data_IF_414843730570
#
_entry.id   IF_414843730570
#
_cell.length_a   1.000
_cell.length_b   1.000
_cell.length_c   1.000
_cell.angle_alpha   90.00
_cell.angle_beta   90.00
_cell.angle_gamma   90.00
#
_symmetry.space_group_name_H-M   'P 1'
#
loop_
_entity.id
_entity.type
_entity.pdbx_description
1 polymer ?
#
# COMPACT_ATOMS: atom_id res chain seq x y z
N UNK A 1 -55.14 -2.50 -54.02
CA UNK A 1 -54.61 -2.28 -52.85
C UNK A 1 -53.05 -2.79 -52.28
N UNK A 2 -51.98 -2.18 -52.62
CA UNK A 2 -50.74 -2.65 -51.88
C UNK A 2 -49.86 -2.27 -50.98
N UNK A 3 -50.14 -3.16 -50.09
CA UNK A 3 -49.67 -2.65 -48.69
C UNK A 3 -47.97 -2.37 -48.66
N UNK A 4 -47.46 -1.74 -48.62
CA UNK A 4 -46.01 -1.41 -48.25
C UNK A 4 -45.47 -1.25 -47.09
N UNK A 5 -45.04 -2.44 -46.14
CA UNK A 5 -44.66 -2.62 -45.12
C UNK A 5 -42.61 -1.88 -45.51
N UNK A 6 -43.15 -0.96 -44.44
CA UNK A 6 -41.35 -0.49 -44.37
C UNK A 6 -40.36 -1.27 -42.96
N UNK A 7 -39.83 -1.76 -42.80
CA UNK A 7 -39.25 -2.35 -42.40
C UNK A 7 -37.95 -1.13 -41.61
N UNK A 8 -38.63 -0.58 -40.39
CA UNK A 8 -37.23 -0.01 -39.44
C UNK A 8 -36.42 -0.78 -39.05
N UNK A 9 -35.08 -0.68 -39.98
CA UNK A 9 -33.71 -1.84 -39.05
C UNK A 9 -33.35 -0.19 -38.24
N UNK A 10 -33.62 -0.54 -36.81
CA UNK A 10 -32.96 -0.04 -35.78
C UNK A 10 -31.33 -0.30 -35.42
N UNK A 11 -30.84 0.33 -35.76
CA UNK A 11 -29.29 0.05 -35.98
C UNK A 11 -28.67 0.40 -34.23
N UNK A 12 -28.23 -0.35 -33.68
CA UNK A 12 -27.86 -0.44 -32.28
C UNK A 12 -26.66 -0.09 -32.02
N UNK A 13 -26.00 1.15 -32.59
CA UNK A 13 -24.45 1.36 -32.01
C UNK A 13 -24.07 0.81 -30.66
N UNK A 14 -23.79 -0.41 -30.62
CA UNK A 14 -22.79 -0.73 -29.23
C UNK A 14 -21.94 0.46 -29.21
N UNK A 15 -21.83 1.20 -28.96
CA UNK A 15 -20.22 1.85 -28.38
C UNK A 15 -19.39 1.14 -27.71
N UNK A 16 -18.62 0.08 -28.32
CA UNK A 16 -17.33 -0.32 -27.15
C UNK A 16 -17.38 1.13 -25.96
N UNK A 17 -17.19 1.18 -24.94
CA UNK A 17 -17.07 1.79 -24.07
C UNK A 17 -15.49 0.82 -23.84
N UNK A 18 -14.27 1.56 -24.39
CA UNK A 18 -12.80 1.55 -24.13
C UNK A 18 -12.65 1.77 -23.19
N UNK A 19 -12.47 0.95 -22.06
CA UNK A 19 -11.70 1.20 -20.65
C UNK A 19 -11.14 2.54 -20.54
N UNK A 20 -11.06 3.59 -20.27
CA UNK A 20 -10.36 4.44 -20.20
C UNK A 20 -9.24 4.01 -19.36
N UNK A 21 -7.64 4.56 -20.37
CA UNK A 21 -6.42 4.08 -19.31
C UNK A 21 -6.39 5.07 -18.07
N UNK A 22 -5.95 4.26 -17.34
CA UNK A 22 -4.86 4.94 -16.53
C UNK A 22 -4.20 6.45 -16.33
N UNK A 23 -4.40 7.66 -15.99
CA UNK A 23 -3.54 8.61 -16.43
C UNK A 23 -2.75 8.88 -14.84
N UNK A 24 -1.42 9.11 -14.84
CA UNK A 24 -1.04 9.54 -13.83
C UNK A 24 -1.50 10.85 -13.60
N UNK A 25 -2.15 10.98 -12.18
CA UNK A 25 -2.37 12.56 -11.61
C UNK A 25 -1.27 12.94 -10.49
N UNK A 26 -0.54 12.17 -9.75
CA UNK A 26 0.53 12.64 -8.78
C UNK A 26 1.54 11.55 -8.38
N UNK A 27 2.50 11.95 -8.64
CA UNK A 27 3.59 11.27 -8.22
C UNK A 27 4.77 12.24 -7.24
N UNK A 28 5.05 11.48 -5.70
CA UNK A 28 5.82 11.45 -4.90
C UNK A 28 6.93 10.79 -5.04
N UNK A 29 7.87 11.16 -5.91
CA UNK A 29 9.39 10.36 -5.41
C UNK A 29 10.66 10.67 -4.08
N UNK A 30 10.29 11.56 -3.30
CA UNK A 30 10.83 11.88 -2.18
C UNK A 30 12.23 12.54 -2.61
N UNK A 31 12.43 12.38 -3.89
CA UNK A 31 13.87 13.50 -4.17
C UNK A 31 14.23 14.71 -3.66
N UNK A 32 13.23 15.67 -2.96
CA UNK A 32 13.62 16.66 -2.44
C UNK A 32 14.58 16.43 -1.11
N UNK A 33 15.23 17.80 -1.30
CA UNK A 33 16.10 18.26 0.21
C UNK A 33 15.03 17.58 1.53
N UNK A 34 13.89 18.07 1.67
CA UNK A 34 12.90 18.01 2.87
C UNK A 34 11.93 17.40 2.64
N UNK A 35 10.87 16.54 3.19
CA UNK A 35 9.30 16.45 3.36
C UNK A 35 8.76 17.65 2.83
N UNK A 36 7.77 17.96 1.82
CA UNK A 36 7.13 18.75 1.33
C UNK A 36 5.85 18.70 2.55
N UNK A 37 6.14 20.06 3.14
CA UNK A 37 5.07 20.50 4.35
C UNK A 37 3.67 21.09 3.81
N UNK A 38 3.61 20.89 2.27
CA UNK A 38 2.66 21.81 1.88
C UNK A 38 1.65 20.15 1.38
N UNK A 39 2.44 19.36 1.31
CA UNK A 39 1.71 17.83 0.89
C UNK A 39 1.58 16.94 2.61
N UNK A 40 2.60 16.78 3.06
CA UNK A 40 2.78 16.01 4.44
C UNK A 40 2.58 16.99 5.70
N UNK A 41 1.81 16.06 6.71
CA UNK A 41 1.84 16.54 7.79
C UNK A 41 2.52 15.47 9.04
N UNK A 42 3.68 15.81 9.62
CA UNK A 42 4.39 14.89 10.59
C UNK A 42 3.84 14.84 11.84
N UNK A 43 3.22 13.72 11.97
CA UNK A 43 2.65 13.79 13.70
C UNK A 43 3.56 13.69 14.35
N UNK A 44 2.99 14.46 15.70
CA UNK A 44 3.71 14.57 17.22
C UNK A 44 2.64 14.59 18.16
N UNK A 45 2.57 13.04 18.62
CA UNK A 45 1.98 12.93 19.43
C UNK A 45 1.93 11.27 20.57
N UNK A 46 2.22 10.64 21.25
CA UNK A 46 1.93 9.86 22.46
C UNK A 46 1.01 9.07 23.06
N UNK A 47 -0.16 9.31 21.97
CA UNK A 47 -1.68 8.90 22.72
C UNK A 47 -1.81 7.51 22.27
N UNK A 48 -0.93 6.75 21.82
CA UNK A 48 -0.68 5.68 21.59
C UNK A 48 -2.14 4.86 20.19
N UNK A 49 -2.41 6.09 19.52
CA UNK A 49 -3.40 6.04 18.47
C UNK A 49 -5.05 4.78 18.09
N UNK A 50 -4.96 5.19 19.46
CA UNK A 50 -6.73 4.41 19.81
C UNK A 50 -6.43 2.55 20.07
N UNK A 51 -4.89 2.41 20.05
CA UNK A 51 -4.76 1.27 19.73
C UNK A 51 -3.45 0.77 20.86
N UNK A 52 -3.66 1.10 21.95
CA UNK A 52 -2.61 1.26 22.96
C UNK A 52 -1.14 1.09 22.56
N UNK A 53 -0.80 1.85 21.39
CA UNK A 53 0.43 1.75 20.96
C UNK A 53 1.40 1.93 21.93
N UNK A 54 2.52 1.88 21.88
CA UNK A 54 4.36 2.14 22.58
C UNK A 54 4.35 3.40 22.57
N UNK A 55 5.00 3.69 21.27
CA UNK A 55 5.65 4.89 21.06
C UNK A 55 4.99 6.54 21.24
N UNK A 56 5.99 7.39 20.96
CA UNK A 56 5.66 8.30 21.33
C UNK A 56 6.17 8.97 19.21
N UNK A 57 4.99 9.53 18.55
CA UNK A 57 5.00 9.74 17.29
C UNK A 57 6.06 11.06 17.35
N UNK A 58 7.15 11.14 16.40
CA UNK A 58 7.94 12.47 16.53
C UNK A 58 8.70 12.92 15.51
N UNK A 59 9.09 14.18 15.27
CA UNK A 59 9.53 14.49 13.86
C UNK A 59 11.05 13.95 13.78
N UNK A 60 11.93 13.61 14.60
CA UNK A 60 12.69 12.60 14.35
C UNK A 60 13.06 11.10 13.94
N UNK A 61 11.71 10.57 14.18
CA UNK A 61 11.20 9.92 13.56
C UNK A 61 11.12 9.28 11.78
N UNK A 62 11.31 10.77 11.44
CA UNK A 62 10.60 10.77 9.74
C UNK A 62 11.66 11.94 8.96
N UNK A 63 12.12 11.04 7.96
CA UNK A 63 13.21 11.75 7.29
C UNK A 63 13.16 11.18 5.46
N UNK A 64 13.73 12.66 4.95
CA UNK A 64 13.98 11.43 3.40
C UNK A 64 15.39 11.30 3.77
N UNK A 65 15.84 10.25 3.05
CA UNK A 65 17.16 9.83 3.12
C UNK A 65 17.48 8.51 2.38
N UNK A 66 18.33 8.01 1.79
CA UNK A 66 18.94 6.90 0.59
C UNK A 66 18.53 5.44 1.59
N UNK A 67 17.71 4.73 1.37
CA UNK A 67 17.78 3.47 1.56
C UNK A 67 19.38 2.56 1.28
N UNK A 68 20.26 1.89 2.14
CA UNK A 68 21.24 1.89 2.09
C UNK A 68 21.73 0.55 0.96
N UNK A 69 20.64 -0.26 0.83
CA UNK A 69 21.00 -1.54 -0.13
C UNK A 69 20.76 -1.21 -1.56
N UNK A 70 20.07 -0.16 -1.94
CA UNK A 70 19.80 0.25 -3.27
C UNK A 70 19.83 1.02 -4.02
N UNK A 71 20.43 2.87 -2.94
CA UNK A 71 20.44 4.02 -3.05
C UNK A 71 19.57 4.43 -3.65
N UNK A 72 18.27 4.22 -3.05
CA UNK A 72 17.31 5.20 -3.67
C UNK A 72 16.80 5.58 -2.60
N UNK A 73 16.07 7.38 -2.85
CA UNK A 73 15.59 8.33 -2.04
C UNK A 73 14.70 7.55 -1.57
N UNK A 74 14.05 8.21 -0.63
CA UNK A 74 12.82 7.39 0.03
C UNK A 74 12.75 8.21 0.91
N UNK A 75 10.99 8.31 1.71
CA UNK A 75 10.82 8.76 3.18
C UNK A 75 11.15 7.49 4.02
N UNK A 76 11.65 7.80 4.98
CA UNK A 76 12.12 6.75 6.06
C UNK A 76 11.32 7.07 7.30
N UNK A 77 10.33 6.20 7.79
CA UNK A 77 9.86 5.92 9.22
C UNK A 77 10.71 5.09 10.01
N UNK A 78 11.22 5.68 11.15
CA UNK A 78 12.28 4.67 12.07
C UNK A 78 11.56 4.66 13.50
N UNK A 79 11.39 3.89 13.70
CA UNK A 79 11.15 3.00 15.04
C UNK A 79 12.36 2.68 16.16
N UNK A 80 12.44 3.38 17.24
CA UNK A 80 13.67 3.45 17.88
C UNK A 80 13.39 2.97 18.99
N UNK A 81 13.95 2.32 20.14
CA UNK A 81 14.00 2.06 21.17
C UNK A 81 14.80 3.09 22.23
N UNK A 82 14.03 3.93 22.45
CA UNK A 82 14.74 5.12 23.42
C UNK A 82 13.71 5.92 24.08
N UNK A 83 14.21 6.86 25.61
CA UNK A 83 12.94 7.40 26.46
C UNK A 83 13.23 8.48 25.37
N UNK A 84 11.86 9.07 25.38
CA UNK A 84 11.40 10.16 24.86
C UNK A 84 9.95 10.50 25.08
N UNK A 85 9.66 11.60 25.76
CA UNK A 85 8.75 12.28 26.54
C UNK A 85 7.36 11.28 27.68
N UNK A 86 8.79 10.61 28.26
CA UNK A 86 7.74 9.77 28.85
C UNK A 86 7.21 8.62 28.09
N UNK A 87 7.62 8.18 27.16
CA UNK A 87 7.29 6.90 26.58
C UNK A 87 9.02 6.12 26.25
N UNK A 88 9.18 4.79 25.73
CA UNK A 88 10.54 4.03 26.11
C UNK A 88 10.85 3.76 24.33
N UNK A 89 9.77 4.46 23.92
CA UNK A 89 10.22 4.40 22.30
C UNK A 89 9.63 5.45 21.82
N UNK A 90 10.07 5.48 20.10
CA UNK A 90 9.95 6.82 19.41
C UNK A 90 9.69 5.87 18.01
N UNK A 91 8.70 6.40 17.38
CA UNK A 91 8.56 6.39 16.30
C UNK A 91 8.27 7.40 14.80
N UNK A 92 7.99 6.91 13.64
CA UNK A 92 7.12 8.14 12.16
C UNK A 92 6.17 7.89 12.10
N UNK A 93 5.47 8.69 11.86
CA UNK A 93 4.07 9.00 11.49
C UNK A 93 3.86 10.10 10.42
N UNK A 94 3.32 9.80 8.93
CA UNK A 94 2.81 11.10 8.33
C UNK A 94 1.48 10.53 7.57
N UNK A 95 1.45 12.20 7.36
CA UNK A 95 -0.26 11.98 7.07
C UNK A 95 -0.14 13.13 5.61
N UNK A 96 -1.19 12.51 4.83
CA UNK A 96 -1.50 14.05 4.17
C UNK A 96 -3.13 14.47 4.06
N UNK A 97 -3.49 14.55 5.36
CA UNK A 97 -5.06 15.33 6.05
C UNK A 97 -4.93 16.39 5.82
N UNK A 98 -5.98 17.14 4.71
CA UNK A 98 -6.18 18.42 5.05
C UNK A 98 -5.14 19.03 3.39
N UNK A 99 -4.84 18.20 3.25
CA UNK A 99 -3.25 18.86 1.61
C UNK A 99 -3.67 18.33 0.78
N UNK A 100 -3.28 16.66 0.69
CA UNK A 100 -3.30 16.18 -0.41
C UNK A 100 -4.41 14.99 -0.02
N UNK A 101 -5.40 14.86 -0.88
CA UNK A 101 -6.84 13.88 -1.08
C UNK A 101 -7.13 13.17 -2.30
N UNK A 102 -7.88 12.11 -2.54
CA UNK A 102 -8.01 12.03 -3.55
C UNK A 102 -9.80 11.36 -3.54
N UNK A 103 -10.25 11.06 -4.32
CA UNK A 103 -11.44 9.75 -4.47
C UNK A 103 -11.82 8.92 -5.94
N UNK A 104 -11.12 7.75 -5.28
CA UNK A 104 -11.33 6.72 -6.53
C UNK A 104 -9.94 6.36 -7.30
N UNK A 105 -9.83 5.93 -8.25
CA UNK A 105 -8.52 6.01 -9.11
C UNK A 105 -7.71 4.35 -8.55
N UNK A 106 -6.41 4.66 -9.02
CA UNK A 106 -5.49 3.50 -8.35
C UNK A 106 -4.38 4.08 -7.77
N UNK A 107 -3.92 3.25 -6.60
CA UNK A 107 -2.85 3.88 -5.99
C UNK A 107 -1.90 3.17 -5.75
N UNK A 108 -0.30 3.30 -6.35
CA UNK A 108 0.58 2.37 -5.77
C UNK A 108 1.27 3.30 -5.31
N UNK A 109 1.82 2.28 -4.09
CA UNK A 109 3.12 2.45 -3.20
C UNK A 109 4.10 1.40 -3.12
N UNK A 110 5.07 2.12 -3.74
CA UNK A 110 6.92 0.84 -3.47
C UNK A 110 7.18 1.35 -2.75
N UNK A 111 7.13 0.14 -1.36
CA UNK A 111 7.66 0.22 -0.08
C UNK A 111 8.59 -0.97 0.71
N UNK A 112 9.78 -0.50 0.87
CA UNK A 112 10.67 -1.95 1.96
C UNK A 112 9.92 -1.72 3.35
N UNK A 113 9.63 -2.94 3.93
CA UNK A 113 8.54 -3.33 5.30
C UNK A 113 10.25 -3.29 5.97
N UNK A 114 10.27 -2.89 6.94
CA UNK A 114 11.31 -3.54 7.82
C UNK A 114 11.26 -4.85 8.35
N UNK A 115 12.12 -5.71 9.52
CA UNK A 115 11.54 -6.56 9.84
C UNK A 115 11.12 -6.67 10.66
N UNK A 116 9.50 -7.14 11.01
CA UNK A 116 8.61 -6.83 12.01
C UNK A 116 9.17 -7.87 13.40
N UNK A 117 9.50 -8.89 13.30
CA UNK A 117 9.83 -9.62 14.37
C UNK A 117 8.54 -9.82 15.08
N UNK A 118 9.03 -9.42 16.39
CA UNK A 118 7.58 -9.47 17.48
C UNK A 118 7.57 -7.72 17.77
N UNK A 119 6.05 -7.05 17.31
CA UNK A 119 6.27 -5.87 18.00
C UNK A 119 6.04 -5.11 17.06
N UNK A 120 6.83 -4.86 15.93
CA UNK A 120 6.52 -3.52 15.26
C UNK A 120 5.17 -3.83 14.20
N UNK A 121 4.56 -2.62 14.04
CA UNK A 121 3.48 -2.91 13.10
C UNK A 121 3.20 -1.71 12.19
N UNK A 122 3.83 -1.96 11.29
CA UNK A 122 3.94 -0.85 9.88
C UNK A 122 3.00 -0.58 8.97
N UNK A 123 2.26 0.28 8.38
CA UNK A 123 1.25 0.61 7.86
C UNK A 123 1.09 1.47 7.06
N UNK A 124 0.54 1.42 5.80
CA UNK A 124 0.22 2.07 4.50
C UNK A 124 -1.10 2.05 4.55
N UNK A 125 -2.22 3.20 4.70
CA UNK A 125 -3.51 3.15 4.58
C UNK A 125 -4.27 4.47 4.51
N UNK A 126 -5.01 4.78 4.59
CA UNK A 126 -6.10 6.20 4.71
C UNK A 126 -7.26 6.26 4.98
N UNK A 127 -7.72 7.66 5.43
CA UNK A 127 -8.63 7.71 6.02
C UNK A 127 -9.84 8.92 5.03
N UNK A 128 -10.91 8.51 5.45
CA UNK A 128 -11.80 10.18 4.42
C UNK A 128 -11.33 11.45 5.25
N UNK A 129 -11.23 12.57 4.29
CA UNK A 129 -10.81 13.63 4.43
C UNK A 129 -11.18 14.61 5.37
N UNK A 130 -12.68 13.75 5.63
CA UNK A 130 -13.56 14.39 6.46
C UNK A 130 -13.66 14.32 8.15
N UNK A 131 -12.26 13.47 8.62
CA UNK A 131 -12.34 12.90 9.59
C UNK A 131 -12.61 14.10 10.89
N UNK A 132 -12.15 15.41 10.12
CA UNK A 132 -12.12 16.13 12.16
C UNK A 132 -13.21 16.88 11.67
N UNK A 133 -14.17 16.73 10.86
CA UNK A 133 -16.15 16.77 11.34
C UNK A 133 -16.46 15.36 11.60
N UNK A 134 -16.65 14.50 11.72
CA UNK A 134 -17.39 13.32 11.87
C UNK A 134 -16.77 12.24 12.46
N UNK A 135 -15.34 12.27 12.36
CA UNK A 135 -14.24 11.51 13.46
C UNK A 135 -14.00 10.14 12.85
N UNK A 136 -13.61 9.36 13.46
CA UNK A 136 -13.41 7.82 12.86
C UNK A 136 -14.73 7.13 14.24
N UNK A 137 -15.10 5.78 13.45
CA UNK A 137 -15.20 5.38 12.74
C UNK A 137 -16.20 6.03 11.40
N UNK A 138 -16.39 6.91 11.41
CA UNK A 138 -17.63 7.76 10.58
C UNK A 138 -17.04 8.00 9.37
N UNK A 139 -15.77 8.74 9.47
CA UNK A 139 -15.25 8.98 7.75
C UNK A 139 -14.72 8.08 7.18
N UNK A 140 -14.52 6.57 7.39
CA UNK A 140 -13.95 5.51 6.85
C UNK A 140 -12.69 5.62 7.07
N UNK A 141 -11.85 3.81 7.10
CA UNK A 141 -10.55 3.60 7.18
C UNK A 141 -10.50 2.37 6.04
N UNK A 142 -8.94 2.54 5.46
CA UNK A 142 -8.81 1.38 4.07
C UNK A 142 -7.43 1.23 4.77
N UNK A 143 -7.16 0.13 4.85
CA UNK A 143 -6.07 -0.60 5.57
C UNK A 143 -5.41 -0.93 4.09
N UNK A 144 -4.29 -0.50 3.30
CA UNK A 144 -4.00 -1.20 2.18
C UNK A 144 -2.96 -2.59 2.36
N UNK A 145 -2.32 -2.38 3.11
CA UNK A 145 -1.53 -3.32 3.89
C UNK A 145 -0.73 -2.77 5.25
N UNK A 146 -0.97 -3.94 6.59
CA UNK A 146 -0.14 -4.12 7.82
C UNK A 146 0.05 -5.34 8.21
N UNK A 147 1.46 -4.97 8.47
CA UNK A 147 2.30 -6.20 9.04
C UNK A 147 2.49 -6.53 10.02
N UNK A 148 2.91 -7.28 11.21
CA UNK A 148 3.15 -7.41 12.39
C UNK A 148 1.90 -8.18 13.30
N UNK A 149 0.58 -8.59 13.24
CA UNK A 149 -0.48 -8.92 13.38
C UNK A 149 0.13 -10.46 14.48
N UNK A 150 -0.74 -10.05 15.71
CA UNK A 150 -0.27 -11.62 16.49
C UNK A 150 -0.28 -12.72 16.39
N UNK A 151 -0.91 -13.23 15.34
CA UNK A 151 -1.69 -14.37 14.67
C UNK A 151 -0.44 -14.91 13.89
N UNK A 152 0.51 -14.01 13.16
CA UNK A 152 2.19 -14.57 12.67
C UNK A 152 2.88 -15.41 13.85
N UNK A 153 2.25 -14.64 14.82
CA UNK A 153 3.60 -15.20 15.96
C UNK A 153 3.84 -16.72 16.19
N UNK A 154 4.30 -17.45 16.40
CA UNK A 154 4.85 -18.54 16.74
C UNK A 154 4.53 -19.48 15.52
N UNK A 155 4.28 -18.81 14.44
CA UNK A 155 3.84 -19.66 12.84
C UNK A 155 5.00 -19.63 12.01
N UNK A 156 5.82 -19.17 12.33
CA UNK A 156 7.25 -18.41 11.80
C UNK A 156 6.79 -17.43 10.44
N UNK A 157 5.43 -16.80 10.31
CA UNK A 157 5.53 -16.37 9.46
C UNK A 157 5.37 -14.84 9.10
N UNK A 158 5.89 -14.14 10.84
CA UNK A 158 6.13 -12.99 10.43
C UNK A 158 6.17 -11.89 9.19
N UNK A 159 7.30 -12.44 8.51
CA UNK A 159 8.29 -11.89 7.36
C UNK A 159 7.05 -12.11 6.37
N UNK A 160 5.73 -12.41 6.25
CA UNK A 160 5.20 -13.12 4.92
C UNK A 160 3.70 -12.73 5.17
N UNK A 161 3.24 -12.83 6.47
CA UNK A 161 2.35 -12.68 6.87
C UNK A 161 1.55 -10.87 7.05
N UNK A 162 0.48 -10.64 6.10
CA UNK A 162 -0.01 -9.29 6.50
C UNK A 162 -1.42 -9.30 5.85
N UNK A 163 -2.69 -8.18 6.35
CA UNK A 163 -3.69 -7.76 5.89
C UNK A 163 -3.94 -6.43 5.21
N UNK A 164 -5.10 -6.42 4.75
CA UNK A 164 -5.95 -5.27 3.86
C UNK A 164 -7.15 -4.88 4.69
N UNK A 165 -7.50 -4.37 5.08
CA UNK A 165 -8.97 -4.28 5.74
C UNK A 165 -9.97 -2.62 5.59
N UNK A 166 -10.92 -2.92 6.09
CA UNK A 166 -12.06 -1.54 6.10
C UNK A 166 -12.38 -1.66 6.76
N UNK A 167 -12.60 -0.53 7.68
CA UNK A 167 -13.70 -0.01 8.73
C UNK A 167 -14.36 0.94 8.49
N UNK A 168 -15.42 1.14 9.19
CA UNK A 168 -16.80 2.06 9.21
C UNK A 168 -17.77 1.35 10.26
N UNK A 169 -18.27 2.95 10.63
CA UNK A 169 -19.03 2.49 11.78
C UNK A 169 -19.98 4.24 12.08
N UNK A 170 -20.93 4.07 13.12
CA UNK A 170 -21.50 5.39 13.64
C UNK A 170 -20.24 5.88 14.50
N UNK A 171 -19.34 5.17 15.52
CA UNK A 171 -18.77 5.28 16.88
C UNK A 171 -17.66 4.44 16.93
N UNK A 172 -17.26 4.21 18.00
CA UNK A 172 -15.82 3.62 17.92
C UNK A 172 -16.32 2.13 18.57
N UNK A 173 -17.65 2.05 19.17
CA UNK A 173 -17.99 0.91 19.73
C UNK A 173 -19.22 0.33 19.05
N UNK A 174 -19.02 0.68 17.56
CA UNK A 174 -20.52 0.41 16.69
C UNK A 174 -19.54 0.31 15.28
N UNK A 175 -18.10 -0.58 15.41
CA UNK A 175 -17.55 -0.36 13.86
C UNK A 175 -18.09 -1.49 13.42
N UNK A 176 -18.03 -1.71 11.62
CA UNK A 176 -18.08 -3.05 10.75
C UNK A 176 -16.69 -2.94 10.10
N UNK A 177 -16.32 -4.07 9.93
CA UNK A 177 -14.69 -4.02 9.50
C UNK A 177 -15.23 -5.39 8.38
N UNK A 178 -14.29 -5.11 8.02
CA UNK A 178 -14.00 -6.00 6.56
C UNK A 178 -12.34 -6.14 6.51
N UNK A 179 -11.61 -7.10 7.09
CA UNK A 179 -10.65 -7.65 7.11
C UNK A 179 -10.34 -9.19 6.42
N UNK A 180 -8.96 -9.02 5.51
CA UNK A 180 -8.55 -10.17 5.24
C UNK A 180 -6.89 -10.21 5.46
N UNK A 181 -6.86 -11.46 5.87
CA UNK A 181 -5.00 -11.77 6.34
C UNK A 181 -4.47 -13.04 5.37
N UNK A 182 -3.31 -12.59 4.87
CA UNK A 182 -2.71 -13.60 3.86
C UNK A 182 -1.32 -13.80 4.57
N UNK A 183 -1.35 -15.31 4.15
CA UNK A 183 0.83 -15.82 3.87
C UNK A 183 0.71 -15.65 2.72
N UNK A 184 1.85 -15.02 2.48
CA UNK A 184 2.28 -14.93 1.48
C UNK A 184 3.29 -15.68 1.22
N UNK A 185 3.52 -16.28 0.04
CA UNK A 185 4.67 -17.60 -0.10
C UNK A 185 5.83 -17.00 -0.32
N UNK A 186 6.39 -15.96 -0.31
CA UNK A 186 7.94 -15.44 0.19
C UNK A 186 7.59 -14.72 1.42
N UNK A 187 8.84 -13.91 1.65
CA UNK A 187 8.85 -12.63 2.57
C UNK A 187 8.59 -11.33 1.87
N UNK A 188 8.08 -10.47 2.45
CA UNK A 188 7.17 -9.32 1.93
C UNK A 188 8.84 -8.07 2.80
N UNK A 189 9.20 -8.63 3.87
CA UNK A 189 10.11 -7.92 4.56
C UNK A 189 11.46 -7.53 3.55
N UNK A 190 12.22 -6.29 3.97
CA UNK A 190 13.82 -6.31 3.92
C UNK A 190 13.89 -6.23 1.75
N UNK A 191 12.84 -6.19 1.64
CA UNK A 191 12.81 -5.78 -0.50
C UNK A 191 11.90 -4.91 -1.00
N UNK A 192 11.79 -4.40 -1.50
CA UNK A 192 11.05 -3.41 -1.80
C UNK A 192 9.62 -3.93 -2.79
N UNK A 193 8.50 -3.74 -2.64
CA UNK A 193 6.98 -4.21 -2.81
C UNK A 193 6.12 -3.45 -3.34
N UNK A 194 5.53 -3.32 -4.23
CA UNK A 194 4.33 -2.41 -5.20
C UNK A 194 3.39 -3.13 -4.47
N UNK A 195 2.31 -1.79 -3.57
CA UNK A 195 1.53 -2.25 -3.03
C UNK A 195 0.56 -1.76 -3.78
N UNK A 196 -0.53 -1.78 -4.24
CA UNK A 196 -1.56 -1.07 -5.40
C UNK A 196 -3.10 -1.55 -4.15
N UNK A 197 -3.69 -0.50 -4.73
CA UNK A 197 -4.88 -0.70 -4.50
C UNK A 197 -5.60 0.22 -5.65
N UNK A 198 -6.92 -1.02 -6.29
CA UNK A 198 -7.75 -0.17 -7.25
C UNK A 198 -9.08 0.41 -6.45
N UNK A 199 -9.50 1.83 -6.54
CA UNK A 199 -10.89 1.55 -6.07
C UNK A 199 -11.86 2.56 -6.70
N UNK A 200 -13.30 1.33 -6.76
CA UNK A 200 -13.70 2.31 -7.89
C UNK A 200 -15.20 2.94 -7.24
N UNK A 201 -15.97 3.42 -7.56
CA UNK A 201 -17.52 3.56 -6.93
C UNK A 201 -18.36 2.06 -6.22
N UNK A 202 -17.74 0.78 -6.80
CA UNK A 202 -18.45 -0.22 -6.21
C UNK A 202 -17.60 -1.21 -5.76
N UNK A 203 -16.13 -0.80 -5.83
CA UNK A 203 -15.21 -2.02 -4.91
C UNK A 203 -14.30 -1.04 -4.78
N UNK A 204 -13.43 -2.04 -3.97
CA UNK A 204 -12.07 -1.75 -3.36
C UNK A 204 -11.12 -3.23 -3.77
N UNK A 205 -10.31 -2.91 -4.46
CA UNK A 205 -9.27 -3.92 -4.52
C UNK A 205 -7.82 -4.25 -4.67
N UNK A 206 -7.12 -4.85 -3.75
CA UNK A 206 -5.87 -4.63 -3.03
C UNK A 206 -4.96 -5.91 -3.63
N UNK A 207 -3.79 -4.80 -4.01
CA UNK A 207 -2.38 -6.17 -4.83
C UNK A 207 -1.41 -6.13 -3.78
N UNK A 208 -0.40 -6.88 -4.33
CA UNK A 208 0.87 -7.26 -3.70
C UNK A 208 1.53 -7.34 -5.42
N UNK A 209 2.46 -6.56 -5.81
CA UNK A 209 3.49 -6.40 -6.83
C UNK A 209 2.48 -6.74 -8.68
N UNK A 210 1.24 -6.01 -8.69
CA UNK A 210 0.27 -6.20 -9.44
C UNK A 210 0.73 -6.28 -11.19
N UNK A 211 1.46 -5.43 -11.24
CA UNK A 211 1.72 -5.30 -12.76
C UNK A 211 3.38 -6.46 -12.84
N UNK A 212 3.72 -6.65 -12.01
CA UNK A 212 4.73 -8.06 -12.19
C UNK A 212 4.04 -9.31 -12.53
N UNK A 213 2.95 -9.09 -11.48
CA UNK A 213 1.90 -10.48 -11.33
C UNK A 213 0.63 -10.39 -11.81
N UNK A 214 0.40 -9.67 -12.63
CA UNK A 214 -1.02 -9.74 -13.27
C UNK A 214 -2.37 -10.63 -13.17
N UNK A 215 -1.37 -11.70 -13.25
CA UNK A 215 -1.86 -13.20 -12.84
C UNK A 215 -2.49 -13.18 -11.75
N UNK A 216 -2.52 -12.81 -10.77
CA UNK A 216 -2.52 -12.86 -9.44
C UNK A 216 -4.19 -12.14 -8.99
N UNK A 217 -4.63 -12.73 -8.19
CA UNK A 217 -6.05 -12.21 -7.56
C UNK A 217 -5.81 -11.18 -6.54
N UNK A 218 -6.51 -10.30 -6.22
CA UNK A 218 -6.32 -9.49 -5.28
C UNK A 218 -6.40 -10.04 -3.80
N UNK A 219 -5.61 -9.40 -2.65
CA UNK A 219 -5.29 -10.09 -1.44
C UNK A 219 -6.34 -9.44 -0.70
N UNK A 220 -7.14 -9.04 -1.50
CA UNK A 220 -8.27 -8.17 -0.51
C UNK A 220 -8.98 -7.40 -1.36
N UNK A 221 -10.32 -7.76 -1.34
CA UNK A 221 -11.49 -7.78 -2.36
C UNK A 221 -12.75 -6.76 -0.99
N UNK A 222 -13.57 -5.65 -1.54
CA UNK A 222 -14.81 -5.87 -0.70
C UNK A 222 -15.51 -5.19 -1.96
N UNK A 223 -17.02 -5.34 -1.98
CA UNK A 223 -18.20 -4.45 -2.81
C UNK A 223 -18.13 -3.41 -2.17
N UNK A 224 -18.44 -2.30 -2.40
CA UNK A 224 -19.23 -1.12 -1.97
C UNK A 224 -20.85 -0.78 -2.44
N UNK A 225 -21.47 -1.50 -1.86
CA UNK A 225 -22.90 -2.07 -2.16
C UNK A 225 -23.63 -0.59 -1.00
N UNK A 226 -24.64 0.08 -1.65
CA UNK A 226 -25.65 0.66 -0.59
C UNK A 226 -26.02 -0.50 -0.23
N UNK A 227 -26.17 0.41 1.43
CA UNK A 227 -26.82 -0.38 2.36
C UNK A 227 -28.05 0.12 3.27
N UNK A 228 -28.93 -0.26 3.88
CA UNK A 228 -29.69 0.27 4.59
C UNK A 228 -29.81 1.55 5.71
N UNK A 229 -28.58 1.14 6.31
CA UNK A 229 -27.63 1.91 7.35
C UNK A 229 -26.73 2.61 6.92
N UNK A 230 -27.44 4.03 6.72
CA UNK A 230 -26.10 4.87 6.43
C UNK A 230 -25.02 5.18 7.31
N UNK A 231 -25.22 4.76 8.06
CA UNK A 231 -23.89 4.95 9.46
C UNK A 231 -22.77 3.87 8.79
N UNK A 232 -23.26 2.68 8.07
CA UNK A 232 -22.53 1.35 7.53
C UNK A 232 -22.21 1.71 6.02
N UNK A 233 -22.77 2.67 5.36
CA UNK A 233 -22.86 2.59 3.48
C UNK A 233 -21.92 3.03 3.44
N UNK A 234 -21.08 1.84 2.75
CA UNK A 234 -19.37 1.58 2.66
C UNK A 234 -20.05 2.44 1.27
N UNK A 235 -20.69 2.77 0.23
CA UNK A 235 -20.61 3.56 -1.09
C UNK A 235 -20.76 4.70 -0.98
N UNK A 236 -21.34 5.06 0.06
CA UNK A 236 -21.44 6.80 1.01
C UNK A 236 -20.22 7.10 1.29
N UNK A 237 -20.05 6.23 2.55
CA UNK A 237 -18.44 6.52 3.48
C UNK A 237 -17.41 6.13 2.59
N UNK A 238 -16.96 5.64 1.46
CA UNK A 238 -15.96 5.39 1.06
C UNK A 238 -16.11 5.61 -0.34
N UNK A 239 -17.22 6.84 -0.70
CA UNK A 239 -17.16 7.82 -2.24
C UNK A 239 -16.88 9.01 -1.91
N UNK A 240 -16.10 9.05 -0.50
CA UNK A 240 -15.63 10.11 0.09
C UNK A 240 -14.24 10.69 -0.19
N UNK A 241 -13.30 11.17 -0.38
CA UNK A 241 -11.83 12.47 -0.49
C UNK A 241 -11.16 11.25 0.97
N UNK A 242 -10.31 10.92 0.30
CA UNK A 242 -9.08 10.18 1.36
C UNK A 242 -8.11 10.67 1.34
N UNK A 243 -7.33 11.13 2.72
CA UNK A 243 -6.05 11.27 2.68
C UNK A 243 -5.05 10.01 3.07
N UNK A 244 -3.77 10.29 2.41
CA UNK A 244 -2.80 8.63 3.00
C UNK A 244 -2.34 9.37 4.24
N UNK A 245 -1.68 7.67 4.95
CA UNK A 245 -0.81 7.56 5.99
C UNK A 245 0.02 6.40 5.80
N UNK A 246 0.79 6.99 6.17
CA UNK A 246 2.02 5.95 6.64
C UNK A 246 2.88 6.00 8.15
N UNK A 247 3.12 4.85 8.57
CA UNK A 247 3.80 4.77 10.04
C UNK A 247 4.40 3.37 10.20
N UNK A 248 4.91 3.47 11.12
CA UNK A 248 5.53 2.21 11.84
C UNK A 248 5.18 2.40 13.43
N UNK A 249 4.02 1.91 13.80
CA UNK A 249 3.72 1.27 15.08
C UNK A 249 4.76 0.33 15.54
N UNK A 250 4.77 0.75 17.02
CA UNK A 250 5.05 -0.73 18.44
C UNK A 250 4.60 -0.89 19.35
N UNK A 251 4.04 -1.66 19.39
CA UNK A 251 3.46 -2.54 20.26
C UNK A 251 1.82 -2.49 19.67
N UNK A 252 1.38 -2.61 20.95
CA UNK A 252 -0.12 -1.99 20.89
C UNK A 252 -1.28 -3.63 20.92
N UNK A 253 -2.85 -3.24 20.37
CA UNK A 253 -3.84 -4.33 20.15
C UNK A 253 -3.02 -5.29 19.06
N UNK A 254 -2.82 -4.89 18.30
CA UNK A 254 -3.05 -5.56 16.83
C UNK A 254 -1.76 -6.77 16.68
N UNK A 255 -0.39 -6.08 17.05
CA UNK A 255 0.73 -6.91 18.09
C UNK A 255 0.38 -8.18 18.87
N UNK A 256 -0.15 -7.55 19.52
CA UNK A 256 -0.80 -7.76 21.19
C UNK A 256 0.50 -7.89 22.15
N UNK A 257 0.88 -6.58 22.29
CA UNK A 257 2.46 -6.16 22.85
C UNK A 257 2.35 -5.33 23.39
N UNK A 258 2.39 -5.02 24.69
CA UNK A 258 1.45 -3.95 25.64
C UNK A 258 3.43 -3.71 26.78
N UNK A 259 4.55 -4.23 26.42
CA UNK A 259 5.61 -4.46 26.69
C UNK A 259 6.78 -3.88 26.09
N UNK A 260 7.69 -3.14 25.87
CA UNK A 260 8.40 -2.54 25.22
C UNK A 260 9.56 -3.76 25.88
N UNK A 261 9.91 -4.12 26.51
CA UNK A 261 10.70 -4.93 26.38
C UNK A 261 10.49 -6.37 25.84
N UNK A 262 9.33 -7.10 25.11
CA UNK A 262 8.46 -7.53 24.42
C UNK A 262 9.23 -7.77 23.20
N UNK A 263 9.01 -6.45 22.67
CA UNK A 263 9.41 -5.73 21.20
C UNK A 263 10.53 -6.62 20.91
N UNK A 264 10.43 -7.53 20.03
CA UNK A 264 12.27 -8.09 19.82
C UNK A 264 12.75 -7.87 18.44
N UNK A 265 11.97 -6.76 17.74
CA UNK A 265 12.09 -5.95 16.97
C UNK A 265 13.11 -5.24 16.59
N UNK A 266 13.11 -4.59 18.06
CA UNK A 266 14.25 -3.70 18.27
C UNK A 266 15.73 -3.76 19.36
N UNK A 267 15.68 -5.36 19.64
CA UNK A 267 16.68 -5.91 20.25
C UNK A 267 17.74 -5.25 19.97
N UNK A 268 18.25 -5.46 18.46
CA UNK A 268 19.40 -5.21 18.12
C UNK A 268 19.39 -3.95 17.51
N UNK A 269 18.74 -2.77 18.22
CA UNK A 269 18.78 -1.28 17.07
C UNK A 269 17.33 -1.29 16.60
N UNK A 270 17.61 0.60 15.95
CA UNK A 270 16.53 0.70 15.16
C UNK A 270 16.03 -0.03 13.96
N UNK A 271 14.69 0.08 13.43
CA UNK A 271 13.84 -0.44 12.21
C UNK A 271 13.29 0.66 11.64
N UNK A 272 13.67 0.47 10.44
CA UNK A 272 12.85 1.83 9.47
C UNK A 272 11.76 0.75 8.28
N UNK A 273 11.20 1.50 7.76
CA UNK A 273 10.00 1.47 6.94
C UNK A 273 10.72 2.61 5.99
N UNK A 274 10.91 2.24 4.34
CA UNK A 274 11.28 3.05 3.45
C UNK A 274 10.50 3.00 2.30
N UNK A 275 9.82 4.50 1.98
CA UNK A 275 8.85 4.50 0.79
C UNK A 275 9.47 5.50 -0.05
N UNK A 276 10.06 4.50 -1.51
CA UNK A 276 10.61 5.11 -2.49
C UNK A 276 9.85 6.15 -3.65
N UNK A 277 8.76 5.49 -3.40
CA UNK A 277 7.74 6.50 -4.02
C UNK A 277 6.29 6.21 -4.21
N UNK A 278 5.19 6.97 -3.99
CA UNK A 278 3.45 6.85 -4.39
C UNK A 278 3.10 7.71 -5.46
N UNK A 279 2.51 7.18 -6.04
CA UNK A 279 1.49 7.18 -7.39
C UNK A 279 0.16 6.95 -7.56
N UNK A 280 -0.73 8.30 -7.81
CA UNK A 280 -2.19 7.79 -8.01
C UNK A 280 -2.37 8.66 -9.60
N UNK A 281 -3.41 7.37 -9.66
CA UNK A 281 -3.74 7.56 -11.14
C UNK A 281 -5.21 7.48 -11.47
N UNK A 282 -5.73 8.05 -12.04
CA UNK A 282 -7.12 8.24 -12.55
C UNK A 282 -7.44 8.09 -13.83
N UNK A 283 -8.99 7.90 -14.01
CA UNK A 283 -9.28 7.61 -15.86
C UNK A 283 -10.07 8.64 -16.18
N UNK A 284 -10.31 10.01 -15.54
CA UNK A 284 -10.84 10.65 -15.79
C UNK A 284 -12.45 10.78 -15.67
N UNK A 285 -13.24 9.63 -14.54
CA UNK A 285 -14.47 9.55 -14.74
C UNK A 285 -15.05 10.92 -14.09
N UNK A 286 -16.25 11.06 -14.32
CA UNK A 286 -16.60 12.16 -13.34
C UNK A 286 -16.46 12.22 -12.26
N UNK A 287 -16.78 11.01 -11.04
CA UNK A 287 -16.58 10.88 -10.09
C UNK A 287 -15.16 11.02 -9.15
N UNK A 288 -14.39 10.99 -9.68
CA UNK A 288 -12.77 10.85 -9.46
C UNK A 288 -12.64 12.33 -9.24
N UNK A 289 -11.67 12.32 -7.94
CA UNK A 289 -11.18 13.79 -7.36
C UNK A 289 -9.84 13.72 -7.25
N UNK A 290 -9.03 14.61 -7.68
CA UNK A 290 -7.91 14.79 -6.94
C UNK A 290 -7.48 16.25 -6.72
N UNK A 291 -7.13 16.54 -5.21
CA UNK A 291 -6.57 17.89 -4.69
C UNK A 291 -5.16 17.54 -4.20
N UNK A 292 -4.09 18.19 -4.71
CA UNK A 292 -3.00 18.14 -4.11
C UNK A 292 -2.33 20.19 -4.55
N UNK A 293 -1.93 20.62 -3.65
CA UNK A 293 -1.65 22.14 -3.30
C UNK A 293 0.13 22.28 -4.46
N UNK A 294 0.43 21.16 -4.86
CA UNK A 294 2.22 21.69 -5.50
C UNK A 294 1.62 20.24 -6.36
N UNK A 295 2.51 20.79 -7.49
CA UNK A 295 2.93 19.84 -8.97
C UNK A 295 3.41 18.22 -8.70
N UNK A 296 3.50 17.49 -9.11
CA UNK A 296 3.54 16.11 -8.84
C UNK A 296 5.68 16.27 -9.26
N UNK A 297 5.87 15.44 -8.26
CA UNK A 297 7.34 15.27 -8.80
C UNK A 297 7.45 14.77 -10.19
N UNK A 298 8.88 15.10 -10.90
CA UNK A 298 9.07 14.40 -12.10
C UNK A 298 9.27 12.70 -11.18
N UNK A 299 8.24 11.69 -12.93
CA UNK A 299 9.41 10.34 -13.27
C UNK A 299 10.24 10.16 -13.56
N UNK A 300 10.93 10.00 -11.96
CA UNK A 300 12.03 8.73 -12.57
C UNK A 300 11.70 7.73 -13.43
N UNK A 301 12.79 7.36 -14.52
CA UNK A 301 12.89 6.49 -15.64
C UNK A 301 12.71 5.48 -14.78
N UNK A 302 12.00 4.03 -14.35
CA UNK A 302 12.69 3.11 -13.54
C UNK A 302 13.66 2.70 -14.16
N UNK A 303 14.77 2.83 -12.47
CA UNK A 303 16.04 2.13 -13.22
C UNK A 303 15.60 1.05 -13.05
N UNK A 304 15.35 -0.44 -14.22
CA UNK A 304 14.99 -1.15 -13.86
C UNK A 304 16.75 -2.25 -14.03
N UNK A 305 17.38 -1.47 -13.36
CA UNK A 305 18.98 -2.04 -12.89
C UNK A 305 19.00 -2.46 -11.06
N UNK A 306 17.73 -4.00 -11.52
CA UNK A 306 17.44 -4.90 -10.84
C UNK A 306 17.27 -6.32 -11.00
N UNK A 307 16.27 -6.14 -12.28
CA UNK A 307 16.43 -7.52 -13.22
C UNK A 307 16.87 -7.35 -14.58
N UNK A 308 18.67 -7.07 -14.88
CA UNK A 308 19.14 -7.37 -16.29
C UNK A 308 17.88 -8.20 -16.67
N UNK A 309 16.75 -8.11 -17.13
CA UNK A 309 16.31 -8.69 -18.30
C UNK A 309 17.55 -8.13 -19.37
N UNK A 310 18.56 -9.03 -19.83
CA UNK A 310 19.50 -9.11 -20.88
C UNK A 310 17.91 -9.65 -21.70
N UNK A 311 17.13 -9.05 -22.52
CA UNK A 311 16.80 -9.38 -23.88
C UNK A 311 17.70 -9.42 -24.72
N UNK A 312 18.61 -10.92 -24.50
CA UNK A 312 19.26 -10.86 -25.84
C UNK A 312 17.99 -11.54 -26.64
N UNK A 313 17.86 -11.18 -27.69
CA UNK A 313 17.16 -11.90 -28.99
C UNK A 313 16.85 -13.16 -29.33
N UNK A 314 18.16 -14.20 -28.20
CA UNK A 314 18.46 -15.35 -28.60
C UNK A 314 17.09 -16.14 -27.74
N UNK A 315 16.31 -17.15 -28.45
CA UNK A 315 15.18 -17.58 -27.82
C UNK A 315 15.74 -18.32 -26.46
N UNK A 316 15.94 -18.50 -25.35
CA UNK A 316 16.42 -19.41 -24.06
C UNK A 316 16.14 -21.05 -24.98
N UNK A 317 17.05 -21.81 -24.66
CA UNK A 317 17.10 -23.21 -25.30
C UNK A 317 16.86 -23.95 -24.07
N UNK A 318 15.52 -24.82 -23.81
CA UNK A 318 15.27 -25.60 -22.63
C UNK A 318 16.77 -26.77 -22.65
N UNK A 319 17.41 -27.20 -21.90
CA UNK A 319 18.40 -28.24 -21.71
C UNK A 319 18.16 -29.03 -20.71
N UNK A 320 18.61 -30.54 -20.84
CA UNK A 320 17.85 -31.17 -19.59
C UNK A 320 19.67 -31.38 -19.08
N UNK A 321 20.29 -31.09 -18.26
CA UNK A 321 21.36 -32.19 -17.54
C UNK A 321 21.14 -32.32 -16.15
N UNK A 322 21.78 -33.89 -15.74
CA UNK A 322 21.62 -34.28 -14.75
C UNK A 322 20.19 -34.45 -14.55
N UNK A 323 19.06 -34.47 -15.48
CA UNK A 323 18.08 -35.31 -14.83
C UNK A 323 17.31 -33.49 -14.89
N UNK A 324 17.73 -32.53 -14.30
CA UNK A 324 17.16 -31.27 -14.33
C UNK A 324 16.95 -30.44 -15.71
N UNK A 325 15.80 -30.18 -15.33
CA UNK A 325 15.68 -28.81 -16.64
C UNK A 325 15.81 -27.91 -16.36
N UNK A 326 17.12 -26.91 -17.14
CA UNK A 326 17.59 -26.08 -17.59
C UNK A 326 17.26 -25.16 -18.81
N UNK A 327 17.27 -23.78 -18.43
CA UNK A 327 17.20 -22.78 -19.45
C UNK A 327 18.78 -22.20 -19.86
N UNK A 328 19.40 -22.40 -21.39
CA UNK A 328 20.89 -21.96 -21.97
C UNK A 328 19.66 -20.48 -22.35
N UNK A 329 21.00 -19.28 -22.16
CA UNK A 329 20.87 -18.32 -22.98
C UNK A 329 22.41 -18.13 -23.29
N UNK A 330 22.65 -17.74 -24.51
CA UNK A 330 24.07 -17.68 -24.67
C UNK A 330 25.40 -18.59 -24.03
N UNK A 331 25.89 -17.96 -23.63
CA UNK A 331 27.05 -19.10 -22.39
C UNK A 331 26.93 -18.80 -21.50
N UNK A 332 25.61 -18.61 -20.63
CA UNK A 332 24.74 -19.06 -19.05
C UNK A 332 23.99 -19.97 -19.48
N UNK A 333 23.77 -20.85 -18.08
CA UNK A 333 22.70 -21.79 -17.57
C UNK A 333 22.14 -21.20 -16.65
N UNK A 334 20.91 -21.39 -16.44
CA UNK A 334 19.82 -20.91 -15.32
C UNK A 334 18.86 -22.01 -15.01
N UNK A 335 18.67 -22.11 -14.19
CA UNK A 335 17.43 -22.86 -13.50
C UNK A 335 16.18 -22.35 -13.79
N UNK A 336 14.59 -23.21 -13.80
CA UNK A 336 13.97 -22.44 -14.04
C UNK A 336 13.39 -21.47 -13.20
N UNK A 337 13.71 -21.39 -11.88
CA UNK A 337 14.07 -20.26 -11.22
C UNK A 337 14.62 -18.83 -11.23
N UNK A 338 15.59 -19.24 -12.46
CA UNK A 338 16.36 -17.78 -12.97
C UNK A 338 18.02 -17.68 -12.20
N UNK A 339 18.02 -18.80 -10.93
CA UNK A 339 19.72 -18.87 -10.55
C UNK A 339 20.82 -19.43 -12.33
N UNK A 340 21.74 -18.81 -11.90
CA UNK A 340 22.74 -19.07 -12.81
C UNK A 340 23.53 -20.71 -12.65
N UNK A 341 23.42 -21.64 -13.12
CA UNK A 341 24.14 -22.70 -12.86
C UNK A 341 25.78 -22.33 -13.53
N UNK A 342 26.74 -22.78 -12.35
CA UNK A 342 28.01 -22.88 -12.30
C UNK A 342 28.49 -24.35 -13.30
#
# INVERSE_FOLDING_TARGET
>A
MKHLFSLFAAVCLAGTMMAQDYQLVWNEDFTDASLDNQVWNIEVNGDGGGNNELQYYYEGGVKLDVEPTTGKHCLVLTATKEDYMGKKCTSGRVNTKGKMYYTFGRIDARIKFPNTANGLWPAFWQMGNNFDQVGWPRCGETDLIELGHQSAFGKGTQDRYFNGAMHVGSKWDAVWSDAKSVTWPYSVEDTFHIVTMIWTPTSIDMYMDKDAHPELEPYFHADLEPNDNADYDRSIVFGKPNFIIANVAIGGNFPGIFNISNVTALANGPRSMYIDWIRIYQQGNAQETFVCPTASDPIEPENTQGIETVWDDEPGQKILRNGQLLIRRGEHVYTITGQIVK
#
